data_IF_888491633932
#
_entry.id   IF_888491633932
#
_cell.length_a   1.000
_cell.length_b   1.000
_cell.length_c   1.000
_cell.angle_alpha   90.00
_cell.angle_beta   90.00
_cell.angle_gamma   90.00
#
_symmetry.space_group_name_H-M   'P 1'
#
loop_
_entity.id
_entity.type
_entity.pdbx_description
1 polymer ?
#
# COMPACT_ATOMS: atom_id res chain seq x y z
N UNK A 1 -35.73 68.04 -48.57
CA UNK A 1 -34.36 67.82 -49.58
C UNK A 1 -33.48 67.67 -48.99
N UNK A 2 -33.13 66.54 -48.03
CA UNK A 2 -32.60 65.53 -47.18
C UNK A 2 -30.99 65.79 -47.46
N UNK A 3 -29.86 66.06 -46.39
CA UNK A 3 -28.99 65.65 -46.69
C UNK A 3 -28.63 64.84 -45.47
N UNK A 4 -28.61 63.26 -45.46
CA UNK A 4 -27.85 62.69 -44.10
C UNK A 4 -26.74 62.54 -44.26
N UNK A 5 -26.07 62.89 -43.29
CA UNK A 5 -24.48 62.81 -42.67
C UNK A 5 -24.56 61.17 -42.26
N UNK A 6 -23.74 60.89 -42.93
CA UNK A 6 -23.22 59.42 -42.81
C UNK A 6 -21.76 59.89 -41.70
N UNK A 7 -22.24 59.20 -40.51
CA UNK A 7 -20.96 59.31 -39.65
C UNK A 7 -20.49 57.60 -40.04
N UNK A 8 -18.72 57.63 -39.99
CA UNK A 8 -18.29 56.55 -40.08
C UNK A 8 -18.05 55.94 -38.68
N UNK A 9 -18.33 54.79 -38.59
CA UNK A 9 -18.25 54.38 -37.45
C UNK A 9 -17.05 53.66 -37.51
N UNK A 10 -16.29 53.79 -36.80
CA UNK A 10 -14.45 52.87 -36.46
C UNK A 10 -15.25 51.96 -35.38
N UNK A 11 -15.53 50.67 -35.80
CA UNK A 11 -14.88 49.52 -34.67
C UNK A 11 -13.92 49.66 -34.12
N UNK A 12 -13.91 50.17 -32.77
CA UNK A 12 -12.98 49.76 -32.15
C UNK A 12 -12.98 48.45 -31.44
N UNK A 13 -12.10 47.30 -32.25
CA UNK A 13 -12.45 46.30 -31.44
C UNK A 13 -11.11 45.91 -30.66
N UNK A 14 -11.74 45.87 -29.27
CA UNK A 14 -11.03 45.60 -27.91
C UNK A 14 -9.84 44.40 -28.41
N UNK A 15 -8.31 45.36 -28.12
CA UNK A 15 -7.56 44.83 -28.69
C UNK A 15 -6.97 43.61 -27.89
N UNK A 16 -7.74 43.10 -26.84
CA UNK A 16 -7.57 41.71 -26.41
C UNK A 16 -8.07 40.58 -27.12
N UNK A 17 -8.97 41.22 -27.55
CA UNK A 17 -9.23 39.73 -28.84
C UNK A 17 -9.02 39.49 -29.90
N UNK A 18 -7.71 40.53 -30.12
CA UNK A 18 -7.17 40.64 -31.63
C UNK A 18 -5.84 39.90 -31.12
N UNK A 19 -5.78 40.23 -29.90
CA UNK A 19 -4.24 39.52 -29.17
C UNK A 19 -4.78 37.47 -28.93
N UNK A 20 -5.85 37.42 -28.80
CA UNK A 20 -6.05 36.13 -28.89
C UNK A 20 -6.45 35.55 -29.87
N UNK A 21 -7.32 35.88 -30.72
CA UNK A 21 -7.02 35.57 -32.45
C UNK A 21 -5.33 35.22 -32.63
N UNK A 22 -4.67 36.08 -32.54
CA UNK A 22 -3.32 35.70 -32.61
C UNK A 22 -2.78 34.80 -32.31
N UNK A 23 -2.85 34.73 -30.44
CA UNK A 23 -1.68 33.94 -29.92
C UNK A 23 -2.44 32.44 -30.51
N UNK A 24 -4.51 31.87 -30.66
CA UNK A 24 -4.89 31.27 -30.96
C UNK A 24 -4.34 30.82 -32.51
N UNK A 25 -3.93 31.61 -33.50
CA UNK A 25 -3.31 31.14 -34.49
C UNK A 25 -1.78 30.42 -34.41
N UNK A 26 -1.16 31.22 -33.70
CA UNK A 26 0.23 30.64 -33.13
C UNK A 26 0.30 29.31 -32.69
N UNK A 27 -0.66 28.96 -31.74
CA UNK A 27 -0.66 27.49 -31.10
C UNK A 27 -1.17 26.49 -32.34
N UNK A 28 -2.02 26.44 -33.42
CA UNK A 28 -2.56 26.02 -34.25
C UNK A 28 -1.11 26.32 -34.96
N UNK A 29 -0.62 26.85 -35.88
CA UNK A 29 0.98 26.86 -36.74
C UNK A 29 1.85 25.74 -36.07
N UNK A 30 2.04 26.14 -34.45
CA UNK A 30 2.74 25.23 -33.60
C UNK A 30 2.67 23.58 -33.68
N UNK A 31 1.40 23.44 -33.68
CA UNK A 31 0.64 22.51 -33.76
C UNK A 31 1.13 21.51 -35.42
N UNK A 32 0.97 22.31 -36.49
CA UNK A 32 1.22 21.59 -37.61
C UNK A 32 2.43 21.95 -38.07
N UNK A 33 3.71 22.72 -37.51
CA UNK A 33 4.70 22.21 -37.56
C UNK A 33 5.63 21.40 -36.45
N UNK A 34 5.02 20.82 -35.30
CA UNK A 34 5.92 19.78 -34.64
C UNK A 34 5.18 18.25 -35.07
N UNK A 35 4.05 18.13 -35.86
CA UNK A 35 4.03 17.08 -36.41
C UNK A 35 5.17 16.31 -37.55
N UNK A 36 5.52 15.19 -37.15
CA UNK A 36 6.95 14.74 -37.82
C UNK A 36 6.84 14.63 -39.29
N UNK A 37 6.77 15.35 -39.91
CA UNK A 37 6.98 15.30 -41.59
C UNK A 37 7.99 13.64 -41.72
N UNK A 38 7.52 12.84 -41.48
CA UNK A 38 7.84 11.60 -42.11
C UNK A 38 7.69 11.85 -43.74
N UNK A 39 9.11 12.47 -44.31
CA UNK A 39 9.06 12.92 -46.15
C UNK A 39 10.01 10.99 -46.63
N UNK A 40 9.06 10.25 -46.59
CA UNK A 40 9.24 8.41 -47.42
C UNK A 40 8.93 9.05 -48.80
N UNK A 41 10.05 9.17 -49.45
CA UNK A 41 9.64 9.14 -51.15
C UNK A 41 9.05 8.32 -51.87
N UNK A 42 7.46 8.69 -52.62
CA UNK A 42 7.12 8.02 -53.81
C UNK A 42 5.46 8.36 -53.73
N UNK A 43 5.26 9.30 -54.88
CA UNK A 43 4.38 9.20 -55.91
C UNK A 43 2.57 9.78 -55.37
N UNK A 44 2.37 10.61 -56.05
CA UNK A 44 1.52 11.73 -56.21
C UNK A 44 -0.21 11.37 -55.37
N UNK A 45 -0.74 12.17 -54.57
CA UNK A 45 -2.15 12.05 -54.35
C UNK A 45 -3.16 11.88 -55.47
N UNK A 46 -4.26 11.46 -55.64
CA UNK A 46 -5.31 11.51 -55.71
C UNK A 46 -6.41 11.16 -54.71
N UNK A 47 -7.53 12.48 -54.16
CA UNK A 47 -8.05 12.22 -53.66
C UNK A 47 -9.22 12.51 -54.13
N UNK A 48 -10.11 11.99 -54.40
CA UNK A 48 -11.56 11.55 -54.65
C UNK A 48 -12.14 11.15 -53.67
N UNK A 49 -13.41 11.89 -53.06
CA UNK A 49 -14.51 11.66 -52.04
C UNK A 49 -15.48 11.14 -53.27
N UNK A 50 -16.13 10.11 -53.04
CA UNK A 50 -17.01 9.79 -53.24
C UNK A 50 -18.30 9.04 -52.40
N UNK A 51 -19.16 9.45 -52.11
CA UNK A 51 -20.27 8.92 -51.32
C UNK A 51 -20.85 7.97 -52.69
N UNK A 52 -21.08 6.54 -52.75
CA UNK A 52 -22.64 5.76 -53.20
C UNK A 52 -22.20 4.60 -52.77
N UNK A 53 -23.52 4.36 -52.40
CA UNK A 53 -24.12 3.06 -52.24
C UNK A 53 -24.47 1.96 -53.40
N UNK A 54 -23.81 0.54 -53.65
CA UNK A 54 -24.20 -0.74 -54.04
C UNK A 54 -24.09 -1.74 -53.81
N UNK A 55 -25.43 -2.88 -53.87
CA UNK A 55 -24.88 -4.01 -52.84
C UNK A 55 -24.38 -5.03 -53.63
N UNK A 56 -23.70 -6.00 -53.45
CA UNK A 56 -23.74 -7.63 -53.54
C UNK A 56 -22.74 -7.99 -55.14
N UNK A 57 -22.26 -8.98 -55.15
CA UNK A 57 -22.51 -10.20 -54.71
C UNK A 57 -21.06 -11.04 -54.21
N UNK A 58 -21.33 -11.95 -53.44
CA UNK A 58 -20.61 -13.15 -53.21
C UNK A 58 -19.64 -14.02 -54.22
N UNK A 59 -18.58 -14.20 -54.16
CA UNK A 59 -17.65 -15.32 -54.68
C UNK A 59 -17.54 -16.60 -53.94
N UNK A 60 -17.50 -17.57 -54.54
CA UNK A 60 -17.32 -18.66 -53.48
C UNK A 60 -16.21 -19.28 -53.96
N UNK A 61 -15.50 -19.48 -53.37
CA UNK A 61 -13.92 -19.91 -53.35
C UNK A 61 -14.26 -21.62 -52.85
N UNK A 62 -14.21 -22.54 -54.14
CA UNK A 62 -14.15 -23.63 -53.47
C UNK A 62 -12.42 -24.34 -53.19
N UNK A 63 -12.41 -24.82 -52.03
CA UNK A 63 -11.20 -25.58 -51.52
C UNK A 63 -11.21 -26.72 -51.85
N UNK A 64 -10.52 -27.64 -52.67
CA UNK A 64 -9.87 -28.76 -53.13
C UNK A 64 -9.48 -29.08 -52.25
N UNK A 65 -9.73 -30.42 -51.76
CA UNK A 65 -9.14 -31.70 -50.68
C UNK A 65 -7.80 -32.39 -51.27
N UNK A 66 -6.92 -32.50 -50.78
CA UNK A 66 -5.75 -32.91 -50.91
C UNK A 66 -4.25 -32.73 -50.00
N UNK A 67 -4.50 -33.59 -49.23
CA UNK A 67 -3.24 -33.78 -47.91
C UNK A 67 -1.87 -33.71 -48.32
N UNK A 68 -0.99 -33.31 -47.39
CA UNK A 68 -0.01 -33.54 -47.02
C UNK A 68 0.15 -33.14 -45.44
N UNK A 69 0.54 -34.65 -44.45
CA UNK A 69 0.71 -34.55 -43.03
C UNK A 69 1.95 -33.66 -42.87
N UNK A 70 2.36 -32.63 -41.53
CA UNK A 70 3.67 -33.13 -41.02
C UNK A 70 3.28 -34.00 -39.25
N UNK A 71 4.63 -34.63 -39.13
CA UNK A 71 5.25 -35.04 -38.05
C UNK A 71 4.15 -34.63 -36.43
N UNK A 72 3.59 -35.43 -35.56
CA UNK A 72 3.65 -35.63 -34.12
C UNK A 72 4.05 -36.50 -33.85
N UNK A 73 5.37 -35.75 -32.94
CA UNK A 73 5.91 -36.34 -32.19
C UNK A 73 5.42 -36.63 -30.56
N UNK A 74 4.96 -37.78 -30.49
CA UNK A 74 3.98 -38.04 -29.21
C UNK A 74 4.87 -37.91 -27.79
N UNK A 75 4.60 -37.39 -26.44
CA UNK A 75 4.67 -37.26 -25.54
C UNK A 75 3.74 -38.59 -24.40
N UNK A 76 4.62 -39.16 -23.74
CA UNK A 76 3.52 -40.17 -22.91
C UNK A 76 2.70 -39.34 -22.03
N UNK A 77 1.81 -40.28 -22.23
CA UNK A 77 0.94 -39.71 -20.59
C UNK A 77 0.95 -40.87 -19.25
N UNK A 78 1.25 -40.20 -18.29
CA UNK A 78 1.67 -41.07 -16.76
C UNK A 78 0.14 -40.60 -16.38
N UNK A 79 -0.52 -41.79 -16.27
CA UNK A 79 -1.43 -42.55 -15.13
C UNK A 79 -0.81 -42.42 -13.91
N UNK A 80 -1.77 -41.62 -12.89
CA UNK A 80 -2.86 -41.57 -11.67
C UNK A 80 -1.35 -42.53 -10.49
N UNK A 81 -0.69 -41.85 -9.59
CA UNK A 81 -0.78 -42.13 -8.59
C UNK A 81 -1.50 -41.79 -7.31
N UNK A 82 -2.06 -42.47 -6.76
CA UNK A 82 -3.12 -42.56 -5.65
C UNK A 82 -2.53 -41.77 -4.50
N UNK A 83 -3.64 -40.98 -3.58
CA UNK A 83 -4.07 -40.71 -2.27
C UNK A 83 -3.56 -41.83 -1.32
N UNK A 84 -2.38 -42.23 -0.68
CA UNK A 84 -2.26 -43.38 0.72
C UNK A 84 -1.52 -43.11 1.25
N UNK A 85 -1.57 -42.79 2.87
CA UNK A 85 -0.69 -42.57 3.98
C UNK A 85 -0.20 -41.03 4.22
N UNK A 86 -1.08 -40.42 4.68
CA UNK A 86 -0.78 -39.83 5.87
C UNK A 86 -1.11 -40.35 7.13
N UNK A 87 -0.02 -41.29 7.52
CA UNK A 87 0.27 -41.55 9.37
C UNK A 87 1.95 -42.39 9.88
N UNK A 88 1.81 -41.66 10.66
CA UNK A 88 3.12 -41.85 11.61
C UNK A 88 4.47 -40.88 11.06
N UNK A 89 4.31 -40.07 11.92
CA UNK A 89 5.77 -39.17 12.74
C UNK A 89 5.15 -38.57 13.71
N UNK A 90 5.88 -39.48 14.92
CA UNK A 90 5.91 -39.24 16.88
C UNK A 90 7.51 -38.03 16.81
N UNK A 91 6.96 -37.07 17.19
CA UNK A 91 7.91 -35.61 17.75
C UNK A 91 8.39 -36.04 18.73
N UNK A 92 9.62 -36.53 18.76
CA UNK A 92 10.68 -36.43 19.79
C UNK A 92 12.47 -36.63 19.50
N UNK A 93 13.15 -36.05 18.85
CA UNK A 93 14.20 -36.01 19.27
C UNK A 93 15.08 -34.55 18.96
N UNK A 94 15.56 -33.68 19.72
CA UNK A 94 16.85 -32.60 19.15
C UNK A 94 17.88 -33.54 19.19
N UNK A 95 18.72 -33.70 17.95
CA UNK A 95 20.22 -33.42 19.09
C UNK A 95 21.05 -33.03 18.22
N UNK A 96 21.54 -31.56 18.73
CA UNK A 96 23.37 -30.70 17.76
C UNK A 96 24.03 -31.00 19.18
N UNK A 97 23.91 -31.82 19.89
CA UNK A 97 25.15 -32.00 20.74
C UNK A 97 26.75 -32.81 20.19
N UNK A 98 27.57 -31.96 19.99
CA UNK A 98 28.43 -32.14 19.64
C UNK A 98 29.22 -33.61 19.55
N UNK A 99 30.16 -33.35 18.40
CA UNK A 99 31.56 -34.18 18.55
C UNK A 99 32.07 -34.88 17.16
N UNK A 100 33.78 -34.62 17.24
CA UNK A 100 34.72 -34.50 16.52
C UNK A 100 34.89 -35.91 15.72
N UNK A 101 35.26 -35.65 14.39
CA UNK A 101 36.41 -36.44 13.76
C UNK A 101 36.47 -37.69 12.45
N UNK A 102 36.75 -37.34 12.04
CA UNK A 102 37.48 -38.28 10.27
C UNK A 102 36.69 -38.50 9.28
N UNK A 103 37.15 -38.00 8.39
CA UNK A 103 36.56 -39.26 7.09
C UNK A 103 36.52 -38.25 5.44
N UNK A 104 37.86 -38.58 4.99
CA UNK A 104 38.21 -37.63 3.65
C UNK A 104 37.64 -38.08 2.47
N UNK A 105 36.65 -37.19 1.74
CA UNK A 105 36.15 -37.83 0.47
C UNK A 105 35.83 -36.41 -0.68
N UNK A 106 36.73 -36.51 -1.82
CA UNK A 106 36.85 -35.17 -2.92
C UNK A 106 36.04 -35.26 -3.85
N UNK A 107 35.57 -34.03 -3.92
CA UNK A 107 34.92 -33.88 -5.35
C UNK A 107 33.72 -33.49 -5.76
N UNK A 108 32.99 -32.82 -6.81
CA UNK A 108 33.41 -31.83 -7.17
C UNK A 108 32.40 -30.44 -6.91
N UNK A 109 33.05 -29.44 -7.09
CA UNK A 109 32.44 -27.68 -6.30
C UNK A 109 31.57 -27.28 -7.87
N UNK A 110 30.62 -27.22 -6.93
CA UNK A 110 29.40 -25.77 -7.97
C UNK A 110 29.50 -24.78 -6.92
N UNK A 111 30.44 -23.66 -7.49
CA UNK A 111 30.62 -22.30 -6.82
C UNK A 111 29.39 -21.39 -6.43
N UNK A 112 28.54 -21.93 -4.98
CA UNK A 112 27.63 -20.86 -4.37
C UNK A 112 28.11 -19.67 -3.38
N UNK A 113 29.05 -18.66 -4.24
CA UNK A 113 29.95 -17.42 -3.27
C UNK A 113 28.81 -17.07 -2.23
N UNK A 114 28.24 -17.68 -1.42
CA UNK A 114 27.92 -17.00 -0.35
C UNK A 114 29.09 -16.23 0.06
N UNK A 115 29.88 -15.47 -0.06
CA UNK A 115 30.75 -14.66 0.75
C UNK A 115 29.97 -13.37 1.82
N UNK A 116 29.89 -14.37 3.18
CA UNK A 116 29.37 -14.17 4.04
C UNK A 116 30.97 -12.94 4.78
N UNK A 117 30.79 -11.50 4.22
CA UNK A 117 31.66 -10.49 4.81
C UNK A 117 31.11 -10.57 6.18
N UNK A 118 31.91 -10.59 7.25
CA UNK A 118 32.12 -10.08 8.23
C UNK A 118 31.99 -8.58 8.13
N UNK A 119 31.16 -8.12 7.99
CA UNK A 119 31.66 -6.39 8.50
C UNK A 119 31.18 -6.07 9.99
N UNK A 120 31.83 -6.41 11.13
CA UNK A 120 31.76 -5.57 12.12
C UNK A 120 31.65 -4.18 12.10
N UNK A 121 30.36 -3.63 12.16
CA UNK A 121 30.40 -2.09 12.22
C UNK A 121 29.17 -1.56 11.57
N UNK A 122 27.91 -2.77 11.26
CA UNK A 122 26.78 -2.56 10.54
C UNK A 122 25.55 -2.88 11.48
N UNK A 123 25.43 -2.96 12.52
CA UNK A 123 24.54 -3.42 13.52
C UNK A 123 23.51 -2.77 13.81
N UNK A 124 22.79 -1.30 13.01
CA UNK A 124 22.10 -0.53 14.03
C UNK A 124 21.42 0.10 12.54
N UNK A 125 21.66 -0.28 11.58
CA UNK A 125 21.00 0.44 10.45
C UNK A 125 20.23 -0.55 9.62
N UNK A 126 19.45 -1.26 9.81
CA UNK A 126 19.03 -2.15 9.13
C UNK A 126 17.52 -2.17 9.43
N UNK A 127 16.38 -2.48 8.01
CA UNK A 127 15.59 -2.63 8.30
C UNK A 127 14.78 -4.57 7.61
N UNK A 128 13.94 -5.21 8.28
CA UNK A 128 13.47 -6.23 8.23
C UNK A 128 11.85 -6.59 8.05
N UNK A 129 11.68 -7.24 6.73
CA UNK A 129 10.16 -7.19 6.30
C UNK A 129 9.95 -8.28 5.55
N UNK A 130 8.83 -9.11 6.09
CA UNK A 130 8.93 -11.22 5.60
C UNK A 130 10.31 -11.66 5.62
N UNK A 131 11.43 -11.39 6.75
CA UNK A 131 12.66 -11.64 6.39
C UNK A 131 13.74 -11.85 5.34
N UNK A 132 13.17 -10.48 4.42
CA UNK A 132 14.04 -9.80 3.96
C UNK A 132 14.34 -9.10 4.57
N UNK A 133 15.84 -8.32 3.96
CA UNK A 133 16.54 -7.29 4.86
C UNK A 133 17.13 -6.35 4.14
N UNK A 134 17.15 -5.24 4.59
CA UNK A 134 17.78 -4.24 4.12
C UNK A 134 18.48 -3.54 4.74
N UNK A 135 19.95 -2.60 4.40
CA UNK A 135 20.75 -1.76 5.29
C UNK A 135 20.26 0.04 4.65
N UNK A 136 20.38 0.43 5.49
CA UNK A 136 20.28 2.11 5.41
C UNK A 136 19.33 2.58 6.21
N UNK A 137 19.10 3.71 6.08
CA UNK A 137 18.48 4.84 6.93
C UNK A 137 17.09 5.37 6.54
N UNK A 138 17.07 5.25 5.32
CA UNK A 138 15.20 5.84 4.80
C UNK A 138 14.96 3.98 3.79
N UNK A 139 13.85 3.81 4.35
CA UNK A 139 12.86 2.69 3.79
C UNK A 139 11.93 3.16 3.08
N UNK A 140 11.60 2.84 2.33
CA UNK A 140 9.78 2.99 2.11
C UNK A 140 9.21 1.50 1.47
N UNK A 141 7.88 1.43 2.12
CA UNK A 141 7.53 0.26 1.76
C UNK A 141 6.50 0.65 0.82
N UNK A 142 6.13 -0.17 0.28
CA UNK A 142 5.07 -0.61 -0.66
C UNK A 142 4.45 -1.44 -0.74
N UNK A 143 3.17 -1.28 -0.45
CA UNK A 143 2.35 -2.51 -0.12
C UNK A 143 0.58 -2.37 -0.92
N UNK A 144 0.73 -3.88 -1.57
CA UNK A 144 -0.49 -4.00 -2.30
C UNK A 144 -1.99 -3.86 -1.33
N UNK A 145 -3.27 -3.34 -1.46
CA UNK A 145 -4.31 -2.85 -1.13
C UNK A 145 -5.42 -2.97 -1.97
N UNK A 146 -5.39 -4.06 -2.72
CA UNK A 146 -6.13 -4.78 -4.15
C UNK A 146 -6.98 -5.61 -3.32
N UNK A 147 -8.12 -5.90 -4.43
CA UNK A 147 -9.25 -6.88 -3.40
C UNK A 147 -8.93 -8.22 -3.08
N UNK A 148 -7.72 -8.92 -3.77
CA UNK A 148 -7.04 -9.92 -3.33
C UNK A 148 -6.62 -9.90 -2.26
N UNK A 149 -6.32 -9.52 -1.36
CA UNK A 149 -5.50 -8.50 0.24
C UNK A 149 -6.42 -8.67 1.03
N UNK A 150 -8.42 -8.45 0.11
CA UNK A 150 -8.98 -9.01 1.32
C UNK A 150 -9.56 -10.06 1.50
N UNK A 151 -8.40 -11.26 1.00
CA UNK A 151 -9.17 -12.63 0.88
C UNK A 151 -8.54 -13.25 2.49
N UNK A 152 -9.25 -14.17 3.30
CA UNK A 152 -8.87 -14.91 4.28
C UNK A 152 -7.94 -15.86 3.69
N UNK A 153 -6.99 -16.01 4.16
CA UNK A 153 -5.70 -17.74 3.75
C UNK A 153 -6.82 -18.72 4.53
N UNK A 154 -6.41 -19.88 4.18
CA UNK A 154 -6.70 -21.29 4.63
C UNK A 154 -5.62 -21.28 6.13
N UNK A 155 -6.97 -20.80 7.20
CA UNK A 155 -6.15 -20.29 8.52
C UNK A 155 -6.32 -18.31 9.35
N UNK A 156 -7.77 -18.40 8.64
CA UNK A 156 -8.54 -17.17 8.98
C UNK A 156 -8.55 -17.06 10.62
N UNK A 157 -7.31 -17.67 11.11
CA UNK A 157 -7.03 -16.99 12.55
C UNK A 157 -6.70 -15.84 13.01
N UNK A 158 -5.90 -15.30 12.21
CA UNK A 158 -5.39 -14.09 11.96
C UNK A 158 -5.74 -13.10 11.05
N UNK A 159 -6.81 -12.84 10.48
CA UNK A 159 -7.71 -11.80 9.51
C UNK A 159 -7.31 -11.67 8.47
N UNK A 160 -7.28 -11.41 7.48
CA UNK A 160 -7.02 -11.06 5.89
C UNK A 160 -5.68 -10.98 5.56
N UNK A 161 -5.46 -11.21 4.63
CA UNK A 161 -4.14 -10.72 3.93
C UNK A 161 -3.30 -9.50 4.29
N UNK A 162 -4.26 -8.39 4.05
CA UNK A 162 -3.35 -7.09 4.13
C UNK A 162 -3.53 -6.88 5.88
N UNK A 163 -4.43 -7.08 6.80
CA UNK A 163 -4.06 -7.09 8.31
C UNK A 163 -2.91 -8.17 8.26
N UNK A 164 -2.23 -9.22 7.91
CA UNK A 164 -1.38 -9.70 8.16
C UNK A 164 -0.21 -9.16 7.83
N UNK A 165 -0.20 -8.41 6.24
CA UNK A 165 0.75 -7.84 5.61
C UNK A 165 1.07 -6.69 6.77
N UNK A 166 -0.05 -5.82 7.18
CA UNK A 166 0.32 -4.77 8.12
C UNK A 166 0.52 -5.01 9.43
N UNK A 167 0.11 -6.28 9.93
CA UNK A 167 0.80 -6.16 10.99
C UNK A 167 2.62 -6.34 10.96
N UNK A 168 3.22 -7.47 9.99
CA UNK A 168 3.89 -7.14 9.74
C UNK A 168 4.68 -6.12 9.52
N UNK A 169 4.33 -5.19 8.87
CA UNK A 169 4.89 -3.83 8.59
C UNK A 169 5.13 -2.73 9.79
N UNK A 170 4.03 -2.91 10.75
CA UNK A 170 4.35 -2.45 11.92
C UNK A 170 5.15 -3.02 12.74
N UNK A 171 5.84 -4.63 12.93
CA UNK A 171 6.38 -5.21 13.15
C UNK A 171 8.09 -4.54 12.95
N UNK A 172 8.37 -4.43 11.70
CA UNK A 172 9.73 -3.93 10.73
C UNK A 172 9.69 -2.69 11.43
N UNK A 173 8.80 -1.72 10.88
CA UNK A 173 8.79 -0.11 11.68
C UNK A 173 9.16 -0.16 12.84
N UNK A 174 8.75 -0.82 13.72
CA UNK A 174 8.85 -0.96 15.16
C UNK A 174 10.63 -1.52 15.62
N UNK A 175 10.77 -1.86 14.87
CA UNK A 175 12.59 -2.27 14.64
C UNK A 175 13.11 -1.10 14.49
N UNK A 176 12.86 0.17 13.73
CA UNK A 176 13.85 0.87 13.17
C UNK A 176 13.98 2.00 14.34
N UNK A 177 15.22 2.45 14.92
CA UNK A 177 15.98 3.39 15.83
C UNK A 177 15.22 4.88 15.04
N UNK A 178 15.37 5.83 15.62
CA UNK A 178 14.55 7.12 15.65
C UNK A 178 15.89 7.74 14.87
N UNK A 179 16.75 7.79 14.53
CA UNK A 179 17.43 8.10 13.36
C UNK A 179 17.62 7.69 12.18
N UNK A 180 16.74 6.54 11.43
CA UNK A 180 16.15 6.14 10.87
C UNK A 180 14.67 6.98 10.40
N UNK A 181 14.95 6.38 9.12
CA UNK A 181 12.87 7.55 8.04
C UNK A 181 12.20 6.19 7.34
N UNK A 182 11.30 6.48 7.65
CA UNK A 182 10.56 5.48 6.62
C UNK A 182 9.04 6.23 6.30
N UNK A 183 8.57 5.44 4.97
CA UNK A 183 7.44 6.19 3.90
C UNK A 183 6.88 5.09 3.62
N UNK A 184 5.78 5.06 3.74
CA UNK A 184 4.51 3.55 3.72
C UNK A 184 3.72 4.38 2.06
N UNK A 185 3.64 3.38 0.84
CA UNK A 185 2.85 3.96 -0.25
C UNK A 185 1.82 2.79 -0.24
N UNK A 186 0.49 2.93 -0.09
CA UNK A 186 -0.19 2.10 -0.77
C UNK A 186 -0.85 1.57 -2.27
N UNK A 187 -0.98 0.81 -2.99
CA UNK A 187 -1.43 0.87 -4.32
C UNK A 187 -2.71 -0.13 -4.03
N UNK A 188 -3.14 -0.02 -5.10
CA UNK A 188 -4.20 -0.86 -5.90
C UNK A 188 -4.95 -0.47 -7.52
N UNK A 189 -5.41 0.39 -7.95
CA UNK A 189 -6.14 0.80 -9.05
C UNK A 189 -5.47 2.36 -8.68
N UNK A 190 -5.50 3.08 -7.16
CA UNK A 190 -4.92 4.49 -6.90
C UNK A 190 -3.90 3.81 -6.19
N UNK A 191 -3.16 4.91 -6.06
CA UNK A 191 -2.26 5.22 -4.80
C UNK A 191 -2.47 6.14 -4.09
N UNK A 192 -2.19 5.33 -2.88
CA UNK A 192 -2.34 6.68 -1.36
C UNK A 192 -1.31 6.37 -0.58
N UNK A 193 -0.91 7.88 -0.14
CA UNK A 193 0.52 8.04 0.63
C UNK A 193 -0.06 7.79 1.81
N UNK A 194 0.95 7.46 2.97
CA UNK A 194 1.07 7.41 4.21
C UNK A 194 -0.07 8.59 4.68
N UNK A 195 -0.53 8.13 6.21
CA UNK A 195 -1.74 9.21 6.40
C UNK A 195 -2.99 10.15 5.84
N UNK A 196 -2.47 9.67 4.68
CA UNK A 196 -3.80 10.44 3.41
C UNK A 196 -3.39 11.72 3.31
N UNK A 197 -2.16 11.96 3.42
CA UNK A 197 -1.82 13.34 3.09
C UNK A 197 -2.44 13.81 2.03
N UNK A 198 -2.83 15.33 1.99
CA UNK A 198 -3.39 16.29 1.09
C UNK A 198 -1.96 16.11 0.15
N UNK A 199 -0.89 15.94 0.18
CA UNK A 199 0.39 16.11 -0.48
C UNK A 199 0.20 15.56 -2.02
N UNK A 200 0.64 16.64 -3.01
CA UNK A 200 1.16 16.02 -4.14
C UNK A 200 2.52 14.86 -4.23
N UNK A 201 3.39 14.68 -3.33
CA UNK A 201 4.22 13.94 -2.80
C UNK A 201 4.54 13.31 -1.30
N UNK A 202 4.53 12.12 -1.59
CA UNK A 202 5.25 11.35 -0.55
C UNK A 202 6.20 12.05 0.61
N UNK A 203 6.15 11.69 2.09
CA UNK A 203 7.25 12.62 3.16
C UNK A 203 7.47 11.46 3.83
N UNK A 204 9.02 11.44 4.12
CA UNK A 204 9.72 10.20 4.37
C UNK A 204 10.17 11.20 6.31
N UNK A 205 9.46 10.01 7.76
CA UNK A 205 8.77 10.59 8.28
C UNK A 205 10.16 9.76 9.41
N UNK A 206 11.02 10.28 10.50
CA UNK A 206 11.67 9.57 11.11
C UNK A 206 10.70 8.52 11.96
N UNK A 207 11.60 7.28 12.23
CA UNK A 207 10.82 6.46 12.92
C UNK A 207 10.52 6.64 15.00
N UNK A 208 9.99 7.68 15.56
CA UNK A 208 9.96 8.14 16.15
C UNK A 208 8.54 7.60 17.04
N UNK A 209 8.21 7.32 18.17
CA UNK A 209 7.22 6.52 18.77
C UNK A 209 5.97 6.95 18.39
N UNK A 210 6.18 8.20 18.45
CA UNK A 210 4.46 8.66 17.74
C UNK A 210 4.16 8.72 16.42
N UNK A 211 5.61 8.72 15.66
CA UNK A 211 4.93 8.69 13.98
C UNK A 211 4.61 6.65 14.28
N UNK A 212 5.30 5.67 14.56
CA UNK A 212 5.04 4.67 14.91
C UNK A 212 3.39 3.68 15.25
N UNK A 213 3.38 4.99 15.96
CA UNK A 213 1.94 4.91 16.39
C UNK A 213 0.83 5.48 15.81
N UNK A 214 1.29 6.23 14.84
CA UNK A 214 0.28 6.88 13.89
C UNK A 214 0.11 6.43 12.67
N UNK A 215 1.27 5.94 12.60
CA UNK A 215 1.53 4.20 10.67
C UNK A 215 0.05 3.24 11.45
N UNK A 216 0.10 2.68 13.21
CA UNK A 216 -0.68 1.39 12.96
C UNK A 216 -2.15 2.17 13.30
N UNK A 217 -2.29 3.29 13.55
CA UNK A 217 -3.77 3.63 13.85
C UNK A 217 -4.05 3.80 12.08
N UNK A 218 -3.52 4.66 11.17
CA UNK A 218 -3.78 4.44 9.75
C UNK A 218 -3.92 3.17 8.97
N UNK A 219 -3.09 2.28 9.38
CA UNK A 219 -3.41 1.10 8.49
C UNK A 219 -4.28 0.28 9.04
N UNK A 220 -5.24 0.41 10.40
CA UNK A 220 -5.95 0.22 10.95
C UNK A 220 -7.61 0.65 10.23
N UNK A 221 -7.63 2.14 9.86
CA UNK A 221 -8.48 2.57 8.60
C UNK A 221 -8.83 2.05 7.33
N UNK A 222 -7.46 1.51 6.93
CA UNK A 222 -7.44 0.51 5.57
C UNK A 222 -8.42 -0.30 4.83
N UNK A 223 -9.03 -0.54 4.14
CA UNK A 223 -10.03 -1.13 3.71
C UNK A 223 -9.12 -1.70 2.15
N UNK A 224 -8.78 -2.77 2.12
CA UNK A 224 -8.34 -3.83 0.43
C UNK A 224 -9.34 -3.81 -0.47
N UNK A 225 -9.12 -3.21 -1.63
CA UNK A 225 -10.02 -2.84 -2.79
C UNK A 225 -9.30 -2.42 -4.08
N UNK A 226 -9.93 -2.74 -5.24
CA UNK A 226 -9.76 -2.65 -6.46
C UNK A 226 -8.92 -3.19 -6.93
N UNK A 227 -7.97 -2.50 -8.62
CA UNK A 227 -6.74 -3.44 -9.02
C UNK A 227 -5.85 -3.84 -8.67
N UNK A 228 -4.37 -3.90 -9.01
CA UNK A 228 -3.23 -4.03 -8.50
C UNK A 228 -2.11 -3.30 -9.39
N UNK A 229 -1.98 -1.77 -9.71
CA UNK A 229 -1.25 -1.47 -9.98
C UNK A 229 -0.11 -0.64 -9.16
N UNK A 230 1.28 -0.92 -9.32
CA UNK A 230 2.21 -0.43 -8.21
C UNK A 230 3.07 0.88 -8.86
N UNK A 231 2.99 0.80 -10.00
CA UNK A 231 3.55 1.74 -10.60
C UNK A 231 3.82 3.40 -10.16
N UNK A 232 3.03 4.03 -10.46
CA UNK A 232 2.69 5.34 -9.18
C UNK A 232 3.13 5.26 -8.31
N UNK A 233 2.93 4.06 -7.04
CA UNK A 233 3.63 4.14 -5.67
C UNK A 233 5.28 3.47 -5.99
N UNK A 234 5.71 2.92 -6.87
CA UNK A 234 6.98 2.97 -7.17
C UNK A 234 7.95 3.99 -7.44
N UNK A 235 7.18 4.60 -8.37
CA UNK A 235 7.32 6.00 -9.00
C UNK A 235 7.65 6.80 -7.82
N UNK A 236 6.87 7.66 -7.22
CA UNK A 236 6.72 8.48 -6.11
C UNK A 236 7.43 7.84 -4.74
N UNK A 237 7.94 6.67 -4.48
CA UNK A 237 8.72 5.89 -3.47
C UNK A 237 10.23 6.05 -3.59
N UNK A 238 10.41 5.74 -4.94
CA UNK A 238 12.05 6.28 -6.10
C UNK A 238 12.50 7.08 -5.19
N UNK A 239 11.80 8.85 -5.91
CA UNK A 239 11.74 10.30 -6.07
C UNK A 239 11.96 10.65 -4.01
N UNK A 240 11.82 9.48 -3.32
CA UNK A 240 11.98 10.20 -2.30
C UNK A 240 14.01 9.41 -1.62
N UNK A 241 14.53 9.04 -2.92
CA UNK A 241 15.80 8.71 -2.74
C UNK A 241 16.03 7.59 -1.49
N UNK A 242 15.39 6.62 -1.50
CA UNK A 242 15.51 5.60 -0.32
C UNK A 242 16.94 5.26 -0.69
N UNK A 243 17.03 4.45 1.23
CA UNK A 243 18.09 3.30 0.82
C UNK A 243 17.97 2.15 0.34
N UNK A 244 16.49 1.38 0.61
CA UNK A 244 15.83 0.66 0.37
C UNK A 244 14.73 0.57 -0.22
N UNK A 245 13.82 0.04 -0.87
CA UNK A 245 11.95 -0.07 -1.11
C UNK A 245 11.88 -1.81 -0.82
N UNK A 246 10.98 -2.33 -0.24
CA UNK A 246 10.17 -3.38 -0.11
C UNK A 246 8.58 -3.13 -0.86
N UNK A 247 8.45 -4.15 -1.91
CA UNK A 247 7.23 -4.35 -2.58
C UNK A 247 6.72 -5.45 -2.17
N UNK A 248 5.32 -5.17 -1.67
CA UNK A 248 4.57 -6.38 -1.49
C UNK A 248 3.37 -6.58 -2.52
N UNK A 249 3.33 -7.78 -2.73
CA UNK A 249 2.03 -7.83 -3.96
C UNK A 249 1.75 -9.66 -3.67
N UNK A 250 0.04 -9.34 -3.60
CA UNK A 250 -0.40 -11.18 -3.49
C UNK A 250 -1.10 -11.45 -5.11
N UNK A 251 -1.32 -10.10 -6.05
CA UNK A 251 -1.71 -10.06 -7.29
C UNK A 251 -0.87 -10.12 -8.26
N UNK A 252 -1.49 -10.70 -10.11
CA UNK A 252 -0.95 -9.97 -10.86
C UNK A 252 -0.92 -8.57 -11.72
N UNK A 253 0.34 -7.74 -11.39
CA UNK A 253 0.27 -6.67 -11.84
C UNK A 253 -0.98 -6.16 -12.99
N UNK A 254 -1.93 -6.30 -13.26
CA UNK A 254 -2.70 -5.83 -14.23
C UNK A 254 -2.93 -4.37 -14.40
N UNK A 255 -2.18 -3.82 -15.12
CA UNK A 255 -2.60 -1.89 -15.57
C UNK A 255 -3.96 -2.33 -16.06
N UNK A 256 -4.93 -1.48 -15.57
CA UNK A 256 -5.98 -1.11 -15.58
C UNK A 256 -5.52 -0.07 -16.38
N UNK A 257 -6.22 -0.01 -17.86
CA UNK A 257 -5.90 0.91 -19.04
C UNK A 257 -6.68 2.57 -18.08
N UNK A 258 -7.29 2.14 -16.77
CA UNK A 258 -7.89 3.75 -16.45
C UNK A 258 -7.67 3.73 -15.12
N UNK A 259 -5.69 3.40 -14.25
CA UNK A 259 -4.83 4.12 -13.30
C UNK A 259 -4.75 5.46 -13.80
N UNK A 260 -5.78 6.25 -13.69
CA UNK A 260 -5.72 8.06 -13.90
C UNK A 260 -4.72 8.68 -13.78
N UNK A 261 -3.25 7.95 -14.16
CA UNK A 261 -2.24 8.91 -13.53
C UNK A 261 -1.74 8.76 -15.50
N UNK A 262 -1.66 9.92 -16.30
CA UNK A 262 -1.38 9.75 -17.42
C UNK A 262 0.54 9.53 -17.42
N UNK A 263 1.32 9.95 -16.49
CA UNK A 263 2.44 9.94 -16.53
C UNK A 263 3.28 8.21 -16.74
N UNK A 264 2.19 7.29 -16.07
CA UNK A 264 2.69 5.63 -15.69
C UNK A 264 2.00 5.25 -16.90
N UNK A 265 1.22 5.36 -16.96
CA UNK A 265 -0.25 4.72 -17.40
C UNK A 265 0.39 3.68 -18.41
N UNK A 266 1.56 4.68 -19.51
CA UNK A 266 1.96 4.13 -20.57
C UNK A 266 3.14 3.20 -20.53
N UNK A 267 3.62 3.92 -19.23
CA UNK A 267 4.84 2.43 -18.95
C UNK A 267 4.85 1.08 -17.88
N UNK A 268 6.07 0.39 -18.87
CA UNK A 268 6.14 -1.10 -17.96
C UNK A 268 6.85 -0.28 -16.19
N UNK A 269 6.70 -1.77 -15.30
CA UNK A 269 7.33 -1.42 -14.37
C UNK A 269 9.20 -1.23 -14.31
N UNK A 270 9.70 -1.91 -14.87
CA UNK A 270 10.60 -1.96 -15.46
C UNK A 270 10.95 -0.07 -15.84
N UNK A 271 10.17 0.22 -16.74
CA UNK A 271 10.27 1.34 -17.17
C UNK A 271 10.52 2.53 -16.00
N UNK A 272 9.54 2.46 -15.49
CA UNK A 272 9.47 3.04 -14.49
C UNK A 272 10.05 3.32 -13.21
N UNK A 273 10.76 2.04 -12.88
CA UNK A 273 11.95 2.11 -11.75
C UNK A 273 13.19 2.70 -12.80
N UNK A 274 13.68 2.35 -14.11
CA UNK A 274 14.44 3.17 -14.76
C UNK A 274 14.60 4.33 -14.71
N UNK A 275 13.47 4.91 -14.99
CA UNK A 275 13.58 6.26 -15.34
C UNK A 275 13.66 7.37 -13.62
N UNK A 276 12.60 6.67 -12.61
CA UNK A 276 12.70 7.19 -11.26
C UNK A 276 13.92 7.29 -10.35
N UNK A 277 14.42 5.69 -10.58
CA UNK A 277 15.68 5.18 -9.54
C UNK A 277 16.71 5.74 -9.38
N UNK A 278 16.86 7.23 -9.64
CA UNK A 278 18.27 7.85 -9.44
C UNK A 278 19.11 7.47 -8.43
N UNK A 279 18.32 7.07 -7.09
CA UNK A 279 19.29 6.93 -5.79
C UNK A 279 19.87 5.30 -6.01
N UNK A 280 19.47 4.48 -7.14
CA UNK A 280 20.04 3.27 -7.10
C UNK A 280 19.61 2.18 -6.11
N UNK A 281 18.58 2.67 -5.60
CA UNK A 281 17.86 1.65 -4.56
C UNK A 281 17.59 0.80 -4.66
N UNK A 282 17.84 -0.63 -4.13
CA UNK A 282 17.76 -2.25 -4.22
C UNK A 282 16.05 -1.83 -4.14
N UNK A 283 15.46 -2.91 -4.46
CA UNK A 283 14.22 -2.85 -4.32
C UNK A 283 13.45 -4.61 -4.11
N UNK A 284 13.47 -4.90 -2.98
CA UNK A 284 13.00 -6.26 -2.27
C UNK A 284 11.82 -6.23 -2.87
N UNK A 285 11.82 -7.71 -3.38
CA UNK A 285 10.13 -8.05 -3.76
C UNK A 285 9.36 -9.08 -3.05
N UNK A 286 8.12 -9.10 -2.69
CA UNK A 286 7.76 -9.95 -1.81
C UNK A 286 6.26 -10.34 -2.50
N UNK A 287 6.89 -11.55 -2.57
CA UNK A 287 5.06 -12.29 -3.68
C UNK A 287 4.40 -13.13 -1.93
N UNK A 288 3.23 -12.70 -1.87
CA UNK A 288 2.93 -12.99 -0.95
C UNK A 288 1.41 -13.77 -1.16
N UNK A 289 1.39 -15.21 -0.30
CA UNK A 289 0.57 -16.13 -0.50
C UNK A 289 -0.31 -16.63 -2.35
N UNK A 290 0.62 -15.73 -3.08
CA UNK A 290 0.32 -16.12 -4.29
C UNK A 290 1.84 -16.05 -5.21
N UNK A 291 2.02 -17.20 -5.90
CA UNK A 291 3.02 -17.04 -6.82
C UNK A 291 2.78 -16.49 -8.29
N UNK A 292 1.56 -16.12 -8.67
CA UNK A 292 1.07 -15.62 -9.92
C UNK A 292 2.01 -14.27 -10.80
N UNK A 293 2.34 -13.30 -9.94
CA UNK A 293 3.75 -12.48 -10.41
C UNK A 293 5.04 -12.53 -10.40
N UNK A 294 5.16 -14.02 -9.77
CA UNK A 294 6.75 -14.39 -9.20
C UNK A 294 8.17 -13.73 -10.15
N UNK A 295 7.56 -14.18 -11.36
CA UNK A 295 8.82 -13.94 -12.84
C UNK A 295 9.09 -12.29 -12.92
N UNK A 296 7.47 -11.43 -12.63
CA UNK A 296 7.67 -9.97 -12.97
C UNK A 296 8.56 -9.88 -11.79
N UNK A 297 8.20 -10.15 -10.82
CA UNK A 297 8.76 -9.85 -8.66
C UNK A 297 10.01 -10.22 -9.06
N UNK A 298 10.62 -11.41 -9.13
CA UNK A 298 11.77 -11.90 -9.54
C UNK A 298 13.03 -10.72 -10.32
N UNK A 299 12.48 -10.38 -11.86
CA UNK A 299 12.89 -9.78 -12.85
C UNK A 299 12.97 -7.89 -12.28
N UNK A 300 12.55 -7.80 -11.13
CA UNK A 300 12.27 -6.06 -10.43
C UNK A 300 13.09 -6.17 -9.87
N UNK A 301 12.97 -7.32 -8.62
CA UNK A 301 14.08 -7.23 -8.08
C UNK A 301 15.80 -7.60 -8.46
N UNK A 302 16.01 -8.23 -9.32
CA UNK A 302 17.31 -8.96 -10.33
C UNK A 302 17.48 -7.56 -10.73
N UNK A 303 16.83 -6.30 -11.45
CA UNK A 303 17.07 -5.07 -12.10
C UNK A 303 18.13 -3.96 -11.53
N UNK A 304 17.40 -4.34 -9.70
CA UNK A 304 17.68 -3.16 -8.64
C UNK A 304 18.85 -3.70 -7.63
N UNK A 305 19.22 -5.04 -8.20
CA UNK A 305 20.20 -5.46 -6.88
C UNK A 305 18.99 -5.93 -5.18
N UNK A 306 17.76 -6.03 -5.70
CA UNK A 306 17.48 -6.67 -4.77
C UNK A 306 17.36 -8.02 -4.23
N UNK A 307 16.52 -8.15 -3.42
CA UNK A 307 16.03 -9.87 -3.24
C UNK A 307 14.80 -9.77 -3.60
N UNK A 308 14.55 -11.18 -3.70
CA UNK A 308 13.15 -11.34 -4.26
C UNK A 308 13.05 -12.76 -2.95
N UNK A 309 11.41 -12.63 -2.47
CA UNK A 309 10.88 -13.91 -1.29
C UNK A 309 9.36 -13.77 -1.54
N UNK A 310 9.28 -14.96 -1.27
CA UNK A 310 8.01 -15.78 -1.47
C UNK A 310 7.71 -16.35 0.01
N UNK A 311 6.21 -15.55 0.54
CA UNK A 311 5.44 -16.13 1.62
C UNK A 311 4.48 -16.85 1.67
N UNK A 312 4.30 -18.18 1.90
CA UNK A 312 3.00 -19.19 1.73
C UNK A 312 1.93 -18.58 2.67
N UNK A 313 1.03 -19.51 2.49
CA UNK A 313 -0.56 -19.05 3.37
C UNK A 313 0.30 -19.92 4.34
N UNK A 314 -0.15 -19.22 5.62
CA UNK A 314 -0.34 -19.39 7.13
C UNK A 314 1.23 -19.75 7.43
N UNK A 315 2.34 -19.37 6.58
CA UNK A 315 3.60 -18.86 7.24
C UNK A 315 3.47 -18.39 8.31
N UNK A 316 3.52 -18.83 9.52
CA UNK A 316 3.49 -18.13 10.62
C UNK A 316 5.25 -17.63 10.69
N UNK A 317 5.19 -15.80 10.12
CA UNK A 317 6.29 -15.27 10.41
C UNK A 317 6.39 -15.94 12.57
N UNK A 318 7.59 -15.95 11.96
CA UNK A 318 8.21 -16.47 13.84
C UNK A 318 7.82 -15.27 14.47
N UNK A 319 7.22 -15.19 14.83
CA UNK A 319 6.72 -14.33 16.23
C UNK A 319 7.95 -15.26 17.01
N UNK A 320 9.21 -14.69 17.18
CA UNK A 320 9.83 -14.70 18.19
C UNK A 320 8.60 -14.21 18.79
N UNK A 321 8.18 -15.34 19.38
CA UNK A 321 7.02 -15.49 20.42
C UNK A 321 7.22 -14.02 21.77
N UNK A 322 6.84 -13.42 21.86
CA UNK A 322 7.14 -11.66 22.00
C UNK A 322 7.83 -12.23 23.67
N UNK A 323 8.88 -12.36 23.73
CA UNK A 323 9.53 -12.90 25.28
C UNK A 323 8.86 -12.32 26.33
N UNK A 324 7.85 -13.11 27.10
CA UNK A 324 6.53 -12.69 27.66
C UNK A 324 7.16 -11.61 28.98
N UNK A 325 6.55 -10.59 28.28
CA UNK A 325 7.94 -8.92 29.31
C UNK A 325 7.53 -9.74 30.39
N UNK A 326 9.16 -9.18 31.12
CA UNK A 326 9.40 -9.57 32.31
C UNK A 326 8.18 -8.39 33.21
N UNK A 327 8.09 -9.23 34.27
CA UNK A 327 6.55 -8.37 35.12
C UNK A 327 7.23 -6.83 35.42
N UNK A 328 8.59 -6.37 35.25
CA UNK A 328 9.07 -4.81 35.27
C UNK A 328 8.57 -4.75 33.98
N UNK A 329 8.98 -4.76 32.89
CA UNK A 329 8.88 -4.34 31.34
C UNK A 329 7.14 -4.18 31.43
N UNK A 330 6.46 -5.36 31.86
CA UNK A 330 5.24 -4.91 31.95
C UNK A 330 5.10 -3.48 32.67
N UNK A 331 5.50 -3.72 33.82
CA UNK A 331 4.73 -2.36 34.74
C UNK A 331 5.50 -1.22 34.18
N UNK A 332 6.56 -1.01 33.66
CA UNK A 332 7.17 -0.21 32.40
C UNK A 332 5.73 0.12 31.33
N UNK A 333 5.59 -0.40 30.75
CA UNK A 333 4.08 -0.39 30.15
C UNK A 333 3.46 0.45 30.57
N UNK A 334 2.88 -0.35 31.43
CA UNK A 334 1.48 -0.01 32.37
C UNK A 334 1.39 1.06 32.67
N UNK A 335 2.80 1.49 33.41
CA UNK A 335 3.01 3.07 33.68
C UNK A 335 3.26 4.08 32.89
N UNK A 336 3.45 3.54 31.54
CA UNK A 336 3.35 4.58 29.91
C UNK A 336 1.72 4.69 29.98
N UNK A 337 1.25 3.66 30.03
CA UNK A 337 -0.31 3.78 29.09
C UNK A 337 -0.75 4.62 30.59
N UNK A 338 -0.64 4.35 31.52
CA UNK A 338 -1.16 4.74 32.63
C UNK A 338 -1.00 6.76 32.59
N UNK A 339 -0.02 6.99 32.37
CA UNK A 339 0.39 8.41 32.18
C UNK A 339 0.00 9.33 30.94
N UNK A 340 -0.24 8.15 30.20
CA UNK A 340 -0.75 8.70 28.90
C UNK A 340 -2.24 9.22 29.19
N UNK A 341 -3.05 8.18 30.11
CA UNK A 341 -4.87 8.33 30.32
C UNK A 341 -4.67 9.45 31.11
N UNK A 342 -3.62 9.89 32.29
CA UNK A 342 -4.05 10.81 33.06
C UNK A 342 -4.13 12.08 31.78
N UNK A 343 -3.14 12.30 31.12
CA UNK A 343 -3.20 13.27 29.78
C UNK A 343 -4.89 13.54 28.99
N UNK A 344 -5.05 12.56 28.82
CA UNK A 344 -6.57 12.60 28.10
C UNK A 344 -7.73 13.14 29.58
N UNK A 345 -7.55 12.45 30.98
CA UNK A 345 -8.19 13.10 31.67
C UNK A 345 -8.32 14.20 31.94
N UNK A 346 -6.95 14.65 32.29
CA UNK A 346 -6.56 16.51 32.46
C UNK A 346 -6.88 17.04 30.89
N UNK A 347 -7.82 16.92 29.45
CA UNK A 347 -7.90 17.61 28.47
C UNK A 347 -9.79 17.96 28.69
N UNK A 348 -10.10 16.89 30.09
CA UNK A 348 -11.66 16.89 30.15
C UNK A 348 -12.60 15.70 29.69
N UNK A 349 -11.99 15.05 28.93
CA UNK A 349 -12.66 13.41 28.03
C UNK A 349 -12.47 12.68 28.97
N UNK A 350 -13.45 13.04 30.12
CA UNK A 350 -14.00 11.80 31.23
C UNK A 350 -14.23 10.82 31.05
N UNK A 351 -15.39 10.35 29.90
CA UNK A 351 -15.72 9.22 29.11
C UNK A 351 -14.74 8.10 28.44
N UNK A 352 -13.85 9.03 27.25
CA UNK A 352 -12.81 8.14 27.21
C UNK A 352 -11.81 7.94 27.98
N UNK A 353 -11.70 8.51 29.46
CA UNK A 353 -10.51 8.59 30.04
C UNK A 353 -10.72 6.99 30.99
N UNK A 354 -11.87 7.00 31.24
CA UNK A 354 -13.09 5.97 31.99
C UNK A 354 -12.83 4.20 31.24
N UNK A 355 -13.29 4.69 30.04
CA UNK A 355 -13.09 3.66 29.05
C UNK A 355 -11.46 2.63 28.94
N UNK A 356 -10.71 3.87 28.68
CA UNK A 356 -8.90 3.89 28.99
C UNK A 356 -9.02 2.85 29.96
N UNK A 357 -8.92 3.48 31.18
CA UNK A 357 -8.88 3.02 32.29
C UNK A 357 -9.21 1.95 32.24
N UNK A 358 -10.69 1.40 32.14
CA UNK A 358 -10.82 -0.02 32.28
C UNK A 358 -10.23 -1.21 31.51
N UNK A 359 -9.25 -0.57 29.70
CA UNK A 359 -8.85 -1.24 28.82
C UNK A 359 -7.22 -1.50 30.01
N UNK A 360 -7.43 -0.64 30.49
CA UNK A 360 -5.72 -1.01 31.23
C UNK A 360 -5.55 -2.01 32.05
N UNK A 361 -6.48 -1.72 32.78
CA UNK A 361 -7.28 -3.01 33.70
C UNK A 361 -7.08 -4.31 33.21
N UNK A 362 -7.66 -4.63 32.24
CA UNK A 362 -7.78 -6.04 31.25
C UNK A 362 -7.20 -6.26 30.76
N UNK A 363 -5.74 -5.16 30.44
CA UNK A 363 -4.49 -5.57 29.64
C UNK A 363 -3.51 -5.78 30.30
N UNK A 364 -3.30 -5.16 31.63
CA UNK A 364 -2.03 -5.37 32.61
C UNK A 364 -2.98 -5.86 33.84
N UNK A 365 -3.54 -6.70 34.61
CA UNK A 365 -4.14 -6.76 35.93
C UNK A 365 -3.09 -6.73 37.33
N UNK A 366 -2.28 -7.39 36.80
CA UNK A 366 -1.30 -7.67 37.78
C UNK A 366 0.01 -6.41 38.07
N UNK A 367 -0.09 -5.40 37.56
CA UNK A 367 0.41 -4.39 37.47
C UNK A 367 -0.08 -3.10 38.91
N UNK A 368 0.93 -2.73 39.69
CA UNK A 368 0.75 -1.40 40.14
C UNK A 368 -0.14 -0.05 39.49
N UNK A 369 -0.09 0.12 37.82
CA UNK A 369 -0.60 0.90 37.16
C UNK A 369 -2.55 0.37 37.15
N UNK A 370 -2.11 -0.86 36.94
CA UNK A 370 -3.86 -1.54 36.77
C UNK A 370 -4.77 -0.85 38.23
N UNK A 371 -4.05 -1.22 39.30
CA UNK A 371 -4.41 -1.14 40.94
C UNK A 371 -5.35 0.41 40.56
N UNK A 372 -4.41 1.40 40.20
CA UNK A 372 -4.44 2.81 40.21
C UNK A 372 -5.50 3.03 39.10
N UNK A 373 -5.56 2.61 37.92
CA UNK A 373 -6.60 2.53 37.41
C UNK A 373 -7.83 2.31 37.07
N UNK A 374 -8.52 0.82 38.12
CA UNK A 374 -9.58 0.70 38.67
C UNK A 374 -10.19 1.44 39.23
N UNK A 375 -9.37 1.97 40.62
CA UNK A 375 -10.21 2.99 41.58
C UNK A 375 -10.19 4.31 40.64
N UNK A 376 -9.72 5.00 39.90
CA UNK A 376 -9.89 5.89 38.98
C UNK A 376 -11.37 5.83 38.09
N UNK A 377 -11.04 4.55 37.32
CA UNK A 377 -11.77 4.19 36.35
C UNK A 377 -13.35 4.42 37.34
N UNK A 378 -14.05 4.15 38.62
CA UNK A 378 -15.05 3.67 39.29
C UNK A 378 -15.29 4.98 39.90
N UNK A 379 -14.17 5.82 40.43
CA UNK A 379 -14.16 7.44 40.58
C UNK A 379 -15.05 7.94 39.13
N UNK A 380 -14.52 8.05 38.13
CA UNK A 380 -15.06 8.76 36.59
C UNK A 380 -16.24 8.50 36.46
N UNK A 381 -16.57 7.31 37.04
CA UNK A 381 -18.28 6.13 36.38
C UNK A 381 -18.77 7.17 36.94
N UNK A 382 -18.52 6.94 38.64
CA UNK A 382 -19.46 7.77 39.49
C UNK A 382 -19.98 9.29 39.24
N UNK A 383 -19.03 10.01 38.92
CA UNK A 383 -18.98 11.60 38.65
C UNK A 383 -20.06 11.57 37.63
N UNK A 384 -19.69 10.54 36.30
CA UNK A 384 -20.38 10.95 34.94
C UNK A 384 -21.67 10.54 35.26
N UNK A 385 -21.81 9.56 36.50
CA UNK A 385 -23.85 8.85 36.59
C UNK A 385 -24.27 9.92 37.47
N UNK A 386 -23.51 10.33 38.58
CA UNK A 386 -23.91 11.63 39.20
C UNK A 386 -24.62 12.92 38.58
N UNK A 387 -23.97 13.13 37.62
CA UNK A 387 -24.08 14.54 36.56
C UNK A 387 -25.06 14.00 35.42
N UNK A 388 -24.99 12.99 35.41
CA UNK A 388 -26.28 12.76 34.53
C UNK A 388 -27.76 12.88 35.20
N UNK A 389 -27.75 12.44 36.14
CA UNK A 389 -28.93 12.51 37.49
C UNK A 389 -29.10 14.02 37.87
N UNK A 390 -28.01 14.49 38.13
CA UNK A 390 -27.96 16.13 37.94
C UNK A 390 -28.96 16.52 36.72
N UNK A 391 -28.69 16.69 35.75
CA UNK A 391 -29.33 17.10 34.34
C UNK A 391 -30.43 16.88 34.28
N UNK A 392 -30.97 14.97 34.74
CA UNK A 392 -32.14 14.76 34.93
C UNK A 392 -33.47 15.29 35.95
N UNK A 393 -33.09 15.58 37.21
CA UNK A 393 -33.88 16.72 37.95
C UNK A 393 -34.07 18.26 37.90
N UNK A 394 -33.04 18.35 36.83
CA UNK A 394 -33.11 20.31 36.45
C UNK A 394 -33.96 20.41 35.94
N UNK A 395 -34.84 19.34 34.85
CA UNK A 395 -35.23 19.16 33.87
C UNK A 395 -36.98 18.82 33.67
N UNK A 396 -37.93 18.90 35.23
CA UNK A 396 -38.80 18.68 35.24
C UNK A 396 -39.31 19.52 36.09
N UNK A 397 -39.94 20.23 35.62
CA UNK A 397 -41.82 21.05 36.53
C UNK A 397 -42.52 22.22 35.17
N UNK A 398 -42.66 21.44 34.31
CA UNK A 398 -44.11 21.87 33.35
C UNK A 398 -45.66 21.54 34.03
N UNK A 399 -46.31 22.48 34.65
CA UNK A 399 -47.00 22.00 35.49
C UNK A 399 -47.88 23.27 36.60
N UNK A 400 -47.87 24.15 35.78
CA UNK A 400 -49.62 25.44 36.31
C UNK A 400 -49.58 26.26 35.19
N UNK A 401 -50.61 26.43 34.33
CA UNK A 401 -51.16 26.95 33.77
C UNK A 401 -52.40 27.06 34.15
N UNK A 402 -52.57 27.98 35.50
CA UNK A 402 -53.97 28.56 35.68
C UNK A 402 -54.09 30.00 34.99
N UNK A 403 -55.12 29.62 33.84
CA UNK A 403 -56.13 30.32 33.46
C UNK A 403 -56.48 31.44 34.73
N UNK A 404 -56.18 32.70 34.90
CA UNK A 404 -57.08 34.09 35.34
C UNK A 404 -56.81 35.30 35.18
N UNK A 405 -56.89 35.84 34.16
CA UNK A 405 -57.09 37.36 34.48
C UNK A 405 -58.22 37.87 33.47
N UNK A 406 -59.66 37.97 34.20
CA UNK A 406 -60.75 38.81 33.42
C UNK A 406 -60.92 39.60 34.59
N UNK A 407 -61.29 40.82 34.30
CA UNK A 407 -61.88 41.89 34.78
C UNK A 407 -61.00 43.04 36.03
N UNK A 408 -60.70 43.89 35.40
CA UNK A 408 -61.08 45.22 35.81
C UNK A 408 -60.61 46.02 36.31
N UNK A 409 -59.72 47.46 36.04
CA UNK A 409 -60.35 48.75 36.44
C UNK A 409 -59.55 49.54 34.60
#
# INVERSE_FOLDING_TARGET
MDRVGLRRQRTSWDSWIVSAVLHAVGVILLGICSLPRDLGSGGPLDLAAELDAQEAPLETLELIAGGLAPDVVALPSVDELELTDLATLDPQTDPFGADAAHGAGRAPQSASSNRQGQTEGQSGRQASFFGTSAYGDRFVYVLDMSGSMQQTGRGARYGNRFQRASSELVRSVNQLTDNQAFSVILFSSKTRLMFDHDGLFPEMLPATSENKERLRDWLATISPDGGTDPREALRLGLELAPSAVFLLSDGDFKPEENSGNLLTSSLTIPEVVDRSNHARAPIHTIAYEDLSNRVSMQALAAQTAGQYRFVPAGAVIVEETPVPLSPEDLAVKANRLLSQIKRVESRGFHRQAAQRYRKLVNDFPDTPAAQEADVRARELLAQLNSDSSRVLKGSKSPGDIKQNVRRGK
#
